data_IF_139843224808
#
_entry.id   IF_139843224808
#
_cell.length_a   1.000
_cell.length_b   1.000
_cell.length_c   1.000
_cell.angle_alpha   90.00
_cell.angle_beta   90.00
_cell.angle_gamma   90.00
#
_symmetry.space_group_name_H-M   'P 1'
#
loop_
_entity.id
_entity.type
_entity.pdbx_description
1 polymer ?
#
# COMPACT_ATOMS: atom_id res chain seq x y z
N UNK A 1 63.06 8.47 -82.58
CA UNK A 1 62.36 7.22 -83.08
C UNK A 1 62.14 6.14 -81.34
N UNK A 2 60.51 5.36 -81.54
CA UNK A 2 60.30 4.36 -81.08
C UNK A 2 60.97 4.22 -79.30
N UNK A 3 59.77 3.84 -78.77
CA UNK A 3 58.58 2.82 -79.06
C UNK A 3 58.41 2.36 -77.24
N UNK A 4 56.93 3.09 -76.59
CA UNK A 4 56.53 2.06 -76.32
C UNK A 4 56.71 0.92 -74.97
N UNK A 5 56.46 1.16 -73.88
CA UNK A 5 55.12 -0.01 -73.10
C UNK A 5 55.23 0.26 -71.65
N UNK A 6 53.90 0.53 -71.10
CA UNK A 6 53.37 -0.40 -70.08
C UNK A 6 53.65 -0.85 -68.85
N UNK A 7 53.21 -0.34 -67.85
CA UNK A 7 52.87 -1.28 -66.26
C UNK A 7 52.00 -0.61 -65.25
N UNK A 8 50.60 -1.38 -65.57
CA UNK A 8 49.76 -1.92 -64.10
C UNK A 8 49.76 -0.45 -63.00
N UNK A 9 48.35 -0.82 -63.12
CA UNK A 9 47.71 0.05 -61.88
C UNK A 9 47.30 -1.05 -60.96
N UNK A 10 47.23 -0.60 -59.51
CA UNK A 10 46.94 -1.68 -58.31
C UNK A 10 45.94 -0.52 -57.63
N UNK A 11 44.90 -0.99 -57.99
CA UNK A 11 43.83 -0.25 -56.66
C UNK A 11 43.70 -1.47 -55.50
N UNK A 12 43.91 -0.88 -54.35
CA UNK A 12 43.61 -0.64 -53.04
C UNK A 12 42.61 -0.44 -52.94
N UNK A 13 41.44 -1.43 -52.37
CA UNK A 13 39.81 -1.60 -52.22
C UNK A 13 40.36 -1.75 -50.60
N UNK A 14 39.99 -0.28 -49.58
CA UNK A 14 39.83 -0.73 -48.70
C UNK A 14 37.70 -1.07 -48.42
N UNK A 15 37.84 -2.25 -47.75
CA UNK A 15 36.72 -2.61 -47.33
C UNK A 15 36.73 -2.63 -45.67
N UNK A 16 35.85 -1.29 -45.24
CA UNK A 16 35.27 -0.35 -44.02
C UNK A 16 33.83 -2.09 -43.97
N UNK A 17 34.65 -2.80 -42.92
CA UNK A 17 33.48 -3.27 -42.29
C UNK A 17 32.68 -2.52 -41.37
N UNK A 18 31.78 -1.79 -40.90
CA UNK A 18 31.28 -1.01 -40.01
C UNK A 18 30.09 -2.29 -39.17
N UNK A 19 30.53 -2.90 -37.90
CA UNK A 19 30.06 -3.69 -37.52
C UNK A 19 29.63 -2.56 -36.64
N UNK A 20 27.73 -2.83 -36.93
CA UNK A 20 26.61 -2.75 -36.32
C UNK A 20 26.51 -3.37 -34.87
N UNK A 21 26.82 -2.79 -33.70
CA UNK A 21 26.34 -3.27 -32.55
C UNK A 21 25.44 -3.03 -32.37
N UNK A 22 24.18 -3.69 -32.70
CA UNK A 22 22.86 -3.69 -32.06
C UNK A 22 22.38 -3.73 -30.36
N UNK A 23 21.90 -2.60 -29.85
CA UNK A 23 22.12 -2.54 -28.69
C UNK A 23 20.99 -3.48 -28.54
N UNK A 24 20.90 -4.45 -27.57
CA UNK A 24 20.05 -5.29 -26.78
C UNK A 24 19.57 -4.15 -25.38
N UNK A 25 18.32 -3.94 -26.31
CA UNK A 25 16.89 -3.58 -25.58
C UNK A 25 16.90 -4.60 -24.32
N UNK A 26 17.30 -5.08 -23.13
CA UNK A 26 17.20 -5.59 -21.84
C UNK A 26 15.79 -4.93 -21.93
N UNK A 27 14.73 -5.76 -21.52
CA UNK A 27 13.34 -5.22 -21.28
C UNK A 27 13.72 -5.26 -19.93
N UNK A 28 13.12 -4.43 -18.60
CA UNK A 28 13.31 -4.26 -17.62
C UNK A 28 12.32 -6.04 -17.13
N UNK A 29 12.92 -6.87 -15.83
CA UNK A 29 12.46 -7.87 -15.68
C UNK A 29 11.55 -7.17 -14.72
N UNK A 30 9.99 -6.74 -14.54
CA UNK A 30 9.45 -6.71 -13.76
C UNK A 30 9.25 -7.83 -13.07
N UNK A 31 9.99 -7.65 -11.79
CA UNK A 31 9.76 -8.66 -10.14
C UNK A 31 8.27 -8.88 -10.39
N UNK A 32 7.52 -10.05 -10.16
CA UNK A 32 6.27 -10.06 -9.76
C UNK A 32 6.21 -9.81 -8.60
N UNK A 33 5.16 -8.91 -8.36
CA UNK A 33 4.39 -8.27 -6.58
C UNK A 33 4.31 -9.56 -5.89
N UNK A 34 4.44 -9.86 -4.94
CA UNK A 34 4.19 -11.36 -4.12
C UNK A 34 2.96 -11.30 -3.55
N UNK A 35 2.66 -12.36 -3.46
CA UNK A 35 1.29 -12.78 -2.99
C UNK A 35 1.62 -12.61 -1.53
N UNK A 36 -0.14 -12.51 -0.05
CA UNK A 36 0.04 -12.72 0.75
C UNK A 36 0.46 -13.70 1.54
N UNK A 37 0.07 -15.29 0.78
CA UNK A 37 0.37 -16.34 0.90
C UNK A 37 1.75 -16.41 1.16
N UNK A 38 3.10 -15.71 -0.17
CA UNK A 38 4.25 -15.57 0.05
C UNK A 38 5.32 -15.10 1.32
N UNK A 39 4.20 -14.08 2.07
CA UNK A 39 5.32 -13.32 2.87
C UNK A 39 4.83 -13.51 4.41
N UNK A 40 3.51 -13.99 4.00
CA UNK A 40 2.37 -14.20 5.93
C UNK A 40 2.41 -16.07 5.87
N UNK A 41 2.91 -16.57 4.97
CA UNK A 41 3.13 -18.17 5.39
C UNK A 41 2.16 -19.19 4.94
N UNK A 42 1.11 -18.48 4.72
CA UNK A 42 -0.63 -19.21 4.49
C UNK A 42 -1.18 -18.01 3.97
N UNK A 43 -2.23 -18.72 3.30
CA UNK A 43 -3.49 -18.17 2.48
C UNK A 43 -3.87 -17.26 4.08
N UNK A 44 -4.51 -15.79 3.55
CA UNK A 44 -5.25 -15.20 4.45
C UNK A 44 -6.71 -16.14 4.71
N UNK A 45 -7.55 -16.01 5.31
CA UNK A 45 -8.54 -16.93 5.99
C UNK A 45 -8.39 -18.45 5.90
N UNK A 46 -7.28 -19.34 6.00
CA UNK A 46 -7.39 -20.41 6.05
C UNK A 46 -7.09 -20.82 7.26
N UNK A 47 -8.22 -21.97 7.20
CA UNK A 47 -8.26 -22.47 8.68
C UNK A 47 -7.68 -22.18 9.82
N UNK A 48 -8.08 -22.25 10.58
CA UNK A 48 -7.00 -22.25 11.49
C UNK A 48 -5.60 -21.52 11.69
N UNK A 49 -5.88 -20.80 11.25
CA UNK A 49 -4.50 -19.36 10.93
C UNK A 49 -4.70 -18.53 11.14
N UNK A 50 -4.06 -17.79 11.89
CA UNK A 50 -4.40 -16.15 12.49
C UNK A 50 -2.77 -15.59 12.30
N UNK A 51 -2.89 -14.36 11.48
CA UNK A 51 -1.33 -13.74 11.21
C UNK A 51 -1.56 -12.45 12.05
N UNK A 52 -0.16 -12.37 13.03
CA UNK A 52 0.07 -11.52 13.46
C UNK A 52 0.82 -10.32 12.91
N UNK A 53 0.52 -9.02 13.52
CA UNK A 53 1.09 -8.18 13.20
C UNK A 53 2.37 -7.76 12.22
N UNK A 54 3.63 -8.55 12.69
CA UNK A 54 4.71 -8.84 12.25
C UNK A 54 4.40 -9.74 11.13
N UNK A 55 3.78 -10.50 10.68
CA UNK A 55 3.35 -10.65 9.16
C UNK A 55 2.59 -9.95 8.39
N UNK A 56 1.55 -9.50 8.87
CA UNK A 56 1.28 -8.41 8.20
C UNK A 56 1.55 -6.91 7.72
N UNK A 57 2.58 -6.20 8.28
CA UNK A 57 3.35 -5.60 8.45
C UNK A 57 4.52 -5.88 7.29
N UNK A 58 5.06 -7.06 7.30
CA UNK A 58 6.08 -7.54 6.96
C UNK A 58 5.31 -7.49 5.02
N UNK A 59 4.39 -8.14 4.91
CA UNK A 59 3.37 -8.24 3.31
C UNK A 59 3.95 -6.65 2.99
N UNK A 60 2.99 -5.96 3.76
CA UNK A 60 3.12 -4.47 3.16
C UNK A 60 4.09 -3.49 2.71
N UNK A 61 5.55 -3.83 3.57
CA UNK A 61 6.70 -3.55 3.07
C UNK A 61 6.86 -4.24 1.95
N UNK A 62 6.91 -5.12 1.90
CA UNK A 62 7.23 -6.29 0.36
C UNK A 62 6.45 -6.00 -0.54
N UNK A 63 5.23 -5.51 -0.56
CA UNK A 63 3.78 -5.42 -1.35
C UNK A 63 4.51 -3.14 -2.21
N UNK A 64 4.99 -3.00 -0.89
CA UNK A 64 5.49 -1.35 -1.57
C UNK A 64 6.44 -1.17 -1.82
N UNK A 65 7.43 -2.13 -1.34
CA UNK A 65 8.90 -2.12 -2.72
C UNK A 65 8.67 -2.92 -3.57
N UNK A 66 7.82 -3.93 -4.14
CA UNK A 66 7.73 -4.43 -5.30
C UNK A 66 6.39 -4.07 -6.20
N UNK A 67 5.82 -2.76 -5.85
CA UNK A 67 5.02 -2.22 -6.34
C UNK A 67 4.71 -0.62 -6.20
N UNK A 68 4.82 -0.21 -7.80
CA UNK A 68 4.86 1.49 -8.27
C UNK A 68 3.37 1.84 -8.01
N UNK A 69 2.35 1.22 -7.00
CA UNK A 69 0.90 2.03 -7.17
C UNK A 69 0.76 1.29 -5.46
N UNK A 70 1.71 1.57 -4.42
CA UNK A 70 1.32 1.53 -3.43
C UNK A 70 2.58 2.47 -2.83
N UNK A 71 2.18 3.25 -2.07
CA UNK A 71 3.18 4.09 -0.77
C UNK A 71 2.89 3.89 0.63
N UNK A 72 4.06 3.20 0.84
CA UNK A 72 3.78 2.81 2.43
C UNK A 72 4.43 3.78 3.41
N UNK A 73 3.45 4.42 4.72
CA UNK A 73 3.77 5.57 5.68
C UNK A 73 3.99 4.75 6.84
N UNK A 74 4.69 5.18 7.90
CA UNK A 74 5.09 4.62 8.95
C UNK A 74 4.62 6.35 9.62
N UNK A 75 2.99 6.09 10.17
CA UNK A 75 2.38 7.22 10.93
C UNK A 75 1.84 7.58 12.53
N UNK A 76 2.63 6.65 12.87
CA UNK A 76 2.82 6.91 14.97
C UNK A 76 2.92 5.29 15.40
N UNK A 77 3.27 5.26 16.90
CA UNK A 77 3.40 4.38 17.46
C UNK A 77 2.20 3.97 18.27
N UNK A 78 1.82 3.08 18.19
CA UNK A 78 0.97 2.16 18.80
C UNK A 78 0.75 2.44 20.26
N UNK A 79 0.17 1.71 21.44
CA UNK A 79 0.33 1.96 22.90
C UNK A 79 1.49 1.42 23.45
N UNK A 80 1.74 0.42 22.77
CA UNK A 80 3.16 -0.28 23.37
C UNK A 80 4.44 -0.11 22.59
N UNK A 81 4.37 0.78 21.61
CA UNK A 81 5.48 1.27 20.86
C UNK A 81 5.85 0.43 19.55
N UNK A 82 4.72 0.00 18.63
CA UNK A 82 4.74 -0.57 17.30
C UNK A 82 4.55 0.62 16.37
N UNK A 83 5.44 0.19 15.42
CA UNK A 83 4.85 1.16 13.85
C UNK A 83 3.67 0.89 13.25
N UNK A 84 2.87 1.81 13.66
CA UNK A 84 1.57 2.14 13.14
C UNK A 84 1.85 2.65 11.44
N UNK A 85 1.43 1.29 10.72
CA UNK A 85 1.82 1.95 9.29
C UNK A 85 0.02 2.20 8.34
N UNK A 86 0.58 3.04 7.17
CA UNK A 86 -0.96 3.19 6.30
C UNK A 86 -0.34 3.34 4.64
N UNK A 87 -1.02 2.63 3.82
CA UNK A 87 -1.39 2.44 2.67
C UNK A 87 -2.02 3.37 2.11
N UNK A 88 -1.34 3.99 1.00
CA UNK A 88 -2.09 4.59 0.01
C UNK A 88 -1.37 3.92 -1.57
N UNK A 89 -3.00 3.18 -1.65
CA UNK A 89 -2.96 2.67 -3.23
C UNK A 89 -3.95 3.20 -4.38
N UNK A 90 -3.15 3.40 -5.48
CA UNK A 90 -3.50 4.05 -6.39
C UNK A 90 -3.03 3.71 -8.20
N UNK A 91 -3.07 4.61 -9.00
CA UNK A 91 -2.00 4.31 -10.23
C UNK A 91 -0.88 4.95 -9.93
N UNK A 92 0.13 4.71 -10.77
CA UNK A 92 1.18 5.06 -10.53
C UNK A 92 1.06 6.79 -10.78
N UNK A 93 0.54 7.38 -11.75
CA UNK A 93 0.37 8.83 -11.90
C UNK A 93 -0.28 9.09 -10.90
N UNK A 94 -1.35 8.71 -10.16
CA UNK A 94 -2.14 9.46 -9.31
C UNK A 94 -1.04 9.58 -8.25
N UNK A 95 -0.30 8.26 -7.56
CA UNK A 95 1.08 8.59 -6.92
C UNK A 95 2.10 9.52 -7.05
N UNK A 96 2.45 9.78 -8.22
CA UNK A 96 3.34 10.93 -8.44
C UNK A 96 2.63 12.05 -8.42
N UNK A 97 1.37 12.08 -8.13
CA UNK A 97 0.49 13.91 -7.75
C UNK A 97 -0.01 13.85 -6.48
N UNK A 98 0.45 12.60 -5.39
CA UNK A 98 -0.16 12.93 -4.50
C UNK A 98 -0.46 13.70 -3.60
N UNK A 99 1.11 14.51 -3.65
CA UNK A 99 0.74 15.55 -2.88
C UNK A 99 -0.53 16.90 -2.94
N UNK A 100 -0.41 17.04 -4.50
CA UNK A 100 -1.60 17.48 -5.25
C UNK A 100 -2.87 17.39 -4.76
N UNK A 101 -3.14 16.17 -4.75
CA UNK A 101 -4.50 15.45 -4.58
C UNK A 101 -4.70 15.61 -2.96
N UNK A 102 -3.49 15.73 -1.79
CA UNK A 102 -4.08 15.68 -0.80
C UNK A 102 -4.49 17.30 -0.32
N UNK A 103 -3.44 18.02 -1.17
CA UNK A 103 -4.13 19.65 -1.12
C UNK A 103 -5.21 20.10 -1.46
N UNK A 104 -6.08 19.19 -2.51
CA UNK A 104 -6.95 19.68 -3.27
C UNK A 104 -8.05 18.86 -2.44
N UNK A 105 -7.96 17.84 -1.78
CA UNK A 105 -8.92 17.28 -0.19
C UNK A 105 -8.97 18.11 0.36
N UNK A 106 -7.86 18.81 1.33
CA UNK A 106 -7.57 19.57 2.32
C UNK A 106 -8.14 21.04 2.37
N UNK A 107 -8.02 21.01 0.91
CA UNK A 107 -8.80 22.83 0.57
C UNK A 107 -10.14 22.89 -0.18
N UNK A 108 -10.92 21.24 0.01
CA UNK A 108 -12.53 21.38 -0.25
C UNK A 108 -12.74 20.79 1.37
N UNK A 109 -12.50 20.41 1.69
CA UNK A 109 -12.61 20.28 3.33
C UNK A 109 -13.08 21.13 4.77
N UNK A 110 -11.68 22.27 4.04
CA UNK A 110 -11.49 23.47 5.17
C UNK A 110 -12.76 24.53 4.36
N UNK A 111 -12.86 24.72 2.78
CA UNK A 111 -13.63 25.38 1.95
C UNK A 111 -13.63 26.94 2.92
N UNK A 112 -12.90 27.47 3.53
CA UNK A 112 -12.67 28.64 3.96
C UNK A 112 -11.89 29.84 2.84
N UNK A 113 -12.60 30.90 2.60
CA UNK A 113 -11.84 31.51 1.31
C UNK A 113 -12.11 30.65 -0.17
N UNK A 114 -12.66 29.94 -0.34
CA UNK A 114 -13.27 28.96 -1.54
C UNK A 114 -14.05 29.96 -2.28
N UNK A 115 -14.46 29.80 -3.39
CA UNK A 115 -15.59 29.79 -4.36
C UNK A 115 -16.35 28.97 -5.21
N UNK A 116 -17.35 29.10 -5.12
CA UNK A 116 -17.75 27.70 -5.72
C UNK A 116 -17.48 27.03 -7.31
N UNK A 117 -17.22 28.10 -8.15
CA UNK A 117 -15.96 27.52 -9.23
C UNK A 117 -14.86 27.23 -9.18
N UNK A 118 -14.40 27.78 -8.31
CA UNK A 118 -13.05 27.08 -7.66
C UNK A 118 -12.83 25.48 -7.03
N UNK A 119 -14.03 25.74 -6.64
CA UNK A 119 -14.48 24.54 -5.59
C UNK A 119 -14.68 23.42 -6.61
N UNK A 120 -15.77 23.46 -7.83
CA UNK A 120 -16.04 22.80 -8.92
C UNK A 120 -14.71 22.37 -9.58
N UNK A 121 -13.71 23.15 -9.99
CA UNK A 121 -12.71 22.96 -10.66
C UNK A 121 -11.55 21.76 -9.83
N UNK A 122 -11.59 22.56 -8.72
CA UNK A 122 -10.73 21.63 -7.75
C UNK A 122 -11.32 19.75 -7.50
N UNK A 123 -12.65 19.80 -7.41
CA UNK A 123 -13.30 18.60 -7.24
C UNK A 123 -13.17 17.69 -9.09
N UNK A 124 -13.15 18.77 -9.75
CA UNK A 124 -13.05 17.97 -11.49
C UNK A 124 -11.45 17.26 -11.14
N UNK A 125 -10.43 18.05 -11.06
CA UNK A 125 -8.98 18.23 -11.09
C UNK A 125 -8.56 16.66 -9.52
N UNK A 126 -9.58 16.74 -8.74
CA UNK A 126 -8.82 15.85 -7.61
C UNK A 126 -9.36 14.50 -7.53
N UNK A 127 -8.43 13.76 -6.89
CA UNK A 127 -9.20 12.23 -6.41
C UNK A 127 -10.00 12.02 -5.43
N UNK A 128 -11.02 10.82 -5.58
CA UNK A 128 -11.82 10.70 -4.22
C UNK A 128 -10.54 9.83 -3.17
N UNK A 129 -10.29 9.99 -2.19
CA UNK A 129 -9.76 10.34 -1.16
C UNK A 129 -10.45 8.83 -0.13
N UNK A 130 -10.82 7.58 -0.52
CA UNK A 130 -11.11 6.56 0.25
C UNK A 130 -10.69 5.89 1.65
N UNK A 131 -10.78 5.90 2.57
CA UNK A 131 -10.53 5.28 3.79
C UNK A 131 -11.13 4.21 4.06
N UNK A 132 -10.21 3.00 4.36
CA UNK A 132 -10.45 1.39 4.60
C UNK A 132 -9.22 1.48 5.41
N UNK A 133 -9.82 0.90 7.24
CA UNK A 133 -9.35 0.92 8.39
C UNK A 133 -9.64 -0.61 8.54
N UNK A 134 -8.82 -1.65 9.37
CA UNK A 134 -8.87 -2.89 9.50
C UNK A 134 -8.42 -3.19 10.96
N UNK A 135 -9.08 -4.04 11.50
CA UNK A 135 -8.45 -4.67 12.95
C UNK A 135 -8.06 -3.49 14.28
N UNK A 136 -9.50 -2.76 14.55
CA UNK A 136 -9.41 -2.26 15.72
C UNK A 136 -9.79 -2.83 16.75
N UNK A 137 -11.14 -3.31 16.86
CA UNK A 137 -11.25 -4.91 18.05
C UNK A 137 -10.40 -5.77 17.63
N UNK A 138 -9.67 -5.97 18.06
CA UNK A 138 -8.31 -7.17 17.94
C UNK A 138 -9.25 -8.49 18.20
N UNK A 139 -10.23 -8.98 18.88
CA UNK A 139 -11.07 -10.31 18.90
C UNK A 139 -11.85 -10.44 17.58
N UNK A 140 -12.24 -9.27 16.86
CA UNK A 140 -12.77 -9.40 15.33
C UNK A 140 -11.30 -9.93 14.53
N UNK A 141 -11.13 -10.66 14.46
CA UNK A 141 -9.99 -11.31 13.19
C UNK A 141 -10.10 -11.59 12.42
N UNK A 142 -11.34 -11.41 11.27
CA UNK A 142 -11.58 -11.49 9.86
C UNK A 142 -10.65 -9.92 9.38
N UNK A 143 -11.44 -9.16 9.56
CA UNK A 143 -10.88 -7.70 9.01
C UNK A 143 -8.96 -7.49 8.61
N UNK A 144 -8.62 -7.82 9.99
CA UNK A 144 -7.25 -7.87 10.08
C UNK A 144 -6.24 -8.94 8.92
N UNK A 145 -7.10 -10.00 9.01
CA UNK A 145 -6.54 -10.86 7.80
C UNK A 145 -6.79 -10.60 6.59
N UNK A 146 -7.83 -9.68 6.45
CA UNK A 146 -8.81 -9.75 4.84
C UNK A 146 -7.29 -8.53 4.55
N UNK A 147 -7.26 -7.69 5.56
CA UNK A 147 -6.11 -6.56 4.64
C UNK A 147 -4.93 -6.35 3.81
N UNK A 148 -4.60 -7.92 3.61
CA UNK A 148 -3.15 -8.08 3.07
C UNK A 148 -3.93 -8.37 1.83
N UNK A 149 -5.43 -9.06 1.75
CA UNK A 149 -5.89 -9.79 0.16
C UNK A 149 -6.15 -8.67 -0.36
N UNK A 150 -7.26 -7.72 0.61
CA UNK A 150 -7.59 -5.95 -0.25
C UNK A 150 -6.45 -5.49 -0.70
N UNK A 151 -5.73 -4.93 -0.25
CA UNK A 151 -4.22 -4.49 -0.60
C UNK A 151 -3.85 -5.13 -2.07
N UNK A 152 -3.91 -6.43 -1.86
CA UNK A 152 -3.02 -7.07 -3.17
C UNK A 152 -3.55 -6.80 -4.34
N UNK A 153 -5.09 -6.95 -4.02
CA UNK A 153 -6.36 -6.93 -5.52
C UNK A 153 -6.50 -5.80 -6.09
N UNK A 154 -6.41 -4.58 -5.10
CA UNK A 154 -6.16 -3.45 -5.54
C UNK A 154 -5.04 -2.99 -6.45
N UNK A 155 -3.59 -3.39 -6.30
CA UNK A 155 -2.38 -2.68 -6.18
C UNK A 155 -2.28 -3.53 -7.88
N UNK A 156 -2.64 -5.07 -7.84
CA UNK A 156 -2.27 -5.64 -8.87
C UNK A 156 -3.13 -6.53 -9.68
N UNK A 157 -4.51 -6.42 -9.60
CA UNK A 157 -5.23 -6.57 -10.62
C UNK A 157 -5.57 -5.98 -11.91
N UNK A 158 -5.79 -6.56 -12.71
CA UNK A 158 -5.99 -5.91 -14.15
C UNK A 158 -7.52 -5.84 -14.70
N UNK A 159 -8.03 -6.46 -13.82
CA UNK A 159 -9.68 -6.37 -14.55
C UNK A 159 -10.25 -4.65 -14.52
N UNK A 160 -11.04 -4.26 -15.62
CA UNK A 160 -11.37 -3.56 -15.88
C UNK A 160 -11.65 -2.75 -14.73
N UNK A 161 -12.74 -3.21 -13.54
CA UNK A 161 -12.88 -2.82 -12.89
C UNK A 161 -12.05 -1.87 -11.79
N UNK A 162 -10.77 -3.21 -11.38
CA UNK A 162 -9.61 -2.57 -10.60
C UNK A 162 -9.29 -1.20 -10.84
N UNK A 163 -8.67 -1.48 -12.61
CA UNK A 163 -8.06 -0.33 -13.41
C UNK A 163 -8.82 0.97 -12.93
N UNK A 164 -10.01 1.11 -13.24
CA UNK A 164 -11.05 2.20 -13.17
C UNK A 164 -11.35 2.78 -11.43
N UNK A 165 -11.24 1.63 -10.23
CA UNK A 165 -11.18 2.15 -9.15
C UNK A 165 -9.58 2.89 -9.24
N UNK A 166 -8.59 2.41 -9.15
CA UNK A 166 -6.98 2.77 -9.15
C UNK A 166 -7.03 4.34 -9.60
N UNK A 167 -7.51 4.48 -10.76
CA UNK A 167 -7.34 5.82 -11.96
C UNK A 167 -8.10 6.62 -11.34
N UNK A 168 -9.18 6.71 -10.65
CA UNK A 168 -10.65 7.41 -9.68
C UNK A 168 -10.23 7.72 -8.32
N UNK A 169 -9.49 6.35 -7.47
CA UNK A 169 -9.61 6.65 -6.49
C UNK A 169 -8.14 6.53 -6.01
N UNK A 170 -7.54 6.93 -4.79
CA UNK A 170 -6.26 6.90 -3.88
C UNK A 170 -7.25 6.45 -2.88
N UNK A 171 -7.13 4.71 -2.17
CA UNK A 171 -7.17 3.99 -1.51
C UNK A 171 -6.63 4.36 -0.61
N UNK A 172 -6.84 4.68 0.68
CA UNK A 172 -6.00 4.94 2.11
C UNK A 172 -6.18 3.88 3.12
N UNK A 173 -5.55 3.04 3.47
CA UNK A 173 -5.56 1.90 4.04
C UNK A 173 -4.95 1.76 5.37
N UNK A 174 -5.33 1.55 6.77
CA UNK A 174 -4.87 0.76 7.69
C UNK A 174 -4.82 -0.30 8.15
N UNK A 175 -3.62 -1.04 7.21
CA UNK A 175 -3.88 -2.47 8.00
C UNK A 175 -4.41 -3.37 9.00
N UNK A 176 -3.69 -2.67 10.11
CA UNK A 176 -4.00 -3.04 11.32
C UNK A 176 -4.35 -2.02 12.23
N UNK A 177 -5.68 -1.38 12.90
CA UNK A 177 -5.92 -0.35 13.55
C UNK A 177 -4.95 -0.57 14.97
N UNK A 178 -5.11 -1.10 15.42
CA UNK A 178 -4.53 -2.49 17.02
C UNK A 178 -3.63 -3.29 16.50
N UNK A 179 -2.65 -2.91 16.43
CA UNK A 179 -1.46 -3.65 16.35
C UNK A 179 -1.08 -4.76 17.23
N UNK A 180 -1.21 -4.10 18.67
CA UNK A 180 -0.76 -4.48 19.92
C UNK A 180 -1.96 -5.59 20.55
N UNK A 181 -2.93 -5.38 20.40
CA UNK A 181 -4.12 -6.09 20.24
C UNK A 181 -4.23 -7.50 19.40
N UNK A 182 -3.89 -7.74 17.85
CA UNK A 182 -3.86 -7.91 16.94
C UNK A 182 -3.10 -9.47 17.51
N UNK A 183 -1.68 -8.81 18.23
CA UNK A 183 -0.51 -9.91 18.39
C UNK A 183 -1.10 -11.09 19.58
N UNK A 184 -1.68 -10.21 20.57
CA UNK A 184 -2.04 -11.04 22.01
C UNK A 184 -3.16 -11.85 21.35
N UNK A 185 -4.13 -11.40 20.18
CA UNK A 185 -5.59 -12.83 20.31
C UNK A 185 -4.88 -13.50 19.39
N UNK A 186 -3.94 -13.01 18.18
CA UNK A 186 -3.26 -14.26 17.11
C UNK A 186 -2.43 -15.45 18.14
N UNK A 187 -1.42 -14.68 18.78
CA UNK A 187 -1.20 -15.91 19.57
C UNK A 187 -1.39 -16.63 20.88
N UNK A 188 -2.14 -16.38 21.56
CA UNK A 188 -3.27 -16.68 22.40
C UNK A 188 -3.88 -17.76 21.64
N UNK A 189 -4.80 -17.62 20.35
CA UNK A 189 -5.14 -19.31 19.42
C UNK A 189 -3.96 -19.69 18.93
N UNK A 190 -3.25 -19.34 18.37
CA UNK A 190 -1.97 -20.32 17.93
C UNK A 190 -1.41 -21.38 18.96
N UNK A 191 -1.44 -20.62 20.51
CA UNK A 191 -0.67 -21.12 21.17
C UNK A 191 -1.86 -22.67 21.84
N UNK A 192 -3.55 -22.35 21.51
CA UNK A 192 -4.42 -23.03 22.08
C UNK A 192 -4.64 -23.45 21.30
N UNK A 193 -5.02 -23.46 19.88
CA UNK A 193 -5.72 -24.75 18.68
C UNK A 193 -5.37 -26.23 18.84
N UNK A 194 -6.84 -26.54 19.16
CA UNK A 194 -6.46 -28.38 19.14
C UNK A 194 -6.58 -28.28 20.59
N UNK A 195 -6.53 -27.67 21.46
CA UNK A 195 -7.14 -27.22 22.81
C UNK A 195 -8.31 -27.28 23.29
N UNK A 196 -8.79 -27.36 24.95
CA UNK A 196 -10.50 -27.29 25.23
C UNK A 196 -10.09 -25.33 25.15
N UNK A 197 -9.61 -24.73 24.59
CA UNK A 197 -9.44 -23.48 24.83
C UNK A 197 -9.76 -23.03 23.43
N UNK A 198 -9.55 -23.61 21.87
CA UNK A 198 -9.69 -23.07 21.03
C UNK A 198 -10.88 -22.61 20.91
N UNK A 199 -10.45 -21.36 20.25
CA UNK A 199 -11.94 -20.49 20.04
C UNK A 199 -12.26 -19.32 21.41
N UNK A 200 -11.71 -19.69 22.53
CA UNK A 200 -11.86 -18.96 23.03
C UNK A 200 -10.57 -17.16 23.49
N UNK A 201 -11.35 -16.34 24.08
CA UNK A 201 -10.77 -15.24 24.19
C UNK A 201 -9.50 -15.25 25.08
N UNK A 202 -8.19 -14.63 25.04
CA UNK A 202 -7.35 -14.36 26.07
C UNK A 202 -7.62 -13.74 26.86
N UNK A 203 -7.32 -14.02 28.54
CA UNK A 203 -7.31 -13.96 29.63
C UNK A 203 -7.02 -12.83 29.71
N UNK A 204 -6.74 -11.82 29.21
CA UNK A 204 -6.32 -10.52 29.18
C UNK A 204 -6.96 -9.74 27.93
N UNK A 205 -7.26 -8.15 28.19
CA UNK A 205 -7.70 -7.09 27.15
C UNK A 205 -7.51 -6.95 26.59
N UNK A 206 -7.34 -6.68 25.14
CA UNK A 206 -6.73 -6.17 23.85
C UNK A 206 -5.75 -5.05 23.64
N UNK A 207 -6.61 -4.16 24.81
CA UNK A 207 -6.07 -2.66 24.69
C UNK A 207 -5.96 -2.18 25.74
N UNK A 208 -4.76 -1.29 26.00
CA UNK A 208 -4.04 -0.85 27.15
C UNK A 208 -5.55 0.32 27.39
N UNK A 209 -6.01 1.03 28.82
CA UNK A 209 -6.82 2.03 29.40
C UNK A 209 -8.19 1.67 28.47
N UNK A 210 -8.31 1.68 27.57
CA UNK A 210 -9.81 1.19 27.22
C UNK A 210 -10.21 -0.40 27.53
N UNK A 211 -9.74 -1.51 27.33
CA UNK A 211 -9.78 -3.17 27.61
C UNK A 211 -10.26 -3.44 26.04
N UNK A 212 -11.37 -3.13 26.25
CA UNK A 212 -12.41 -4.18 25.13
C UNK A 212 -13.00 -2.43 23.12
N UNK A 213 -12.98 -1.56 24.16
CA UNK A 213 -14.15 -1.02 23.25
C UNK A 213 -12.83 0.49 22.93
N UNK A 214 -11.94 0.06 21.83
CA UNK A 214 -10.92 1.21 21.63
C UNK A 214 -12.06 2.10 20.76
N UNK A 215 -13.10 1.50 19.91
CA UNK A 215 -14.15 1.90 18.98
C UNK A 215 -14.77 2.98 20.25
N UNK A 216 -14.88 3.37 21.16
CA UNK A 216 -15.44 4.97 21.74
C UNK A 216 -14.08 5.59 22.51
N UNK A 217 -12.92 5.62 22.13
CA UNK A 217 -11.86 6.57 22.13
C UNK A 217 -12.26 8.06 21.28
N UNK A 218 -12.71 7.83 20.31
CA UNK A 218 -12.26 8.78 19.17
C UNK A 218 -13.10 10.61 19.72
N UNK A 219 -13.53 10.93 20.73
CA UNK A 219 -14.00 12.04 21.20
C UNK A 219 -13.01 12.19 22.49
N UNK A 220 -12.72 11.11 23.11
CA UNK A 220 -11.51 11.65 23.96
C UNK A 220 -10.10 11.36 24.08
N UNK A 221 -9.97 11.03 22.96
CA UNK A 221 -8.46 10.56 22.36
C UNK A 221 -7.09 10.06 23.46
N UNK A 222 -7.59 9.32 23.98
CA UNK A 222 -6.66 8.83 25.16
C UNK A 222 -6.05 7.75 24.71
N UNK A 223 -6.36 6.95 23.98
CA UNK A 223 -5.07 5.83 23.29
C UNK A 223 -4.50 6.64 21.99
N UNK A 224 -3.28 5.96 21.83
CA UNK A 224 -2.17 6.23 20.90
C UNK A 224 -2.10 6.25 19.80
N UNK A 225 -2.90 5.14 19.58
CA UNK A 225 -4.10 4.42 18.16
C UNK A 225 -4.69 5.78 17.29
N UNK A 226 -5.99 5.96 18.49
CA UNK A 226 -6.64 7.02 18.41
C UNK A 226 -6.11 8.33 17.99
N UNK A 227 -4.93 8.85 18.51
CA UNK A 227 -4.41 10.08 18.42
C UNK A 227 -3.76 10.21 16.95
N UNK A 228 -3.19 9.07 16.55
CA UNK A 228 -2.28 8.75 15.62
C UNK A 228 -3.41 8.53 14.45
N UNK A 229 -4.45 8.04 14.67
CA UNK A 229 -5.23 7.81 13.49
C UNK A 229 -6.29 9.15 13.18
N UNK A 230 -6.48 10.22 13.94
CA UNK A 230 -7.42 11.43 13.70
C UNK A 230 -6.56 12.34 12.81
N UNK A 231 -5.15 12.10 13.76
CA UNK A 231 -4.45 12.91 12.93
C UNK A 231 -4.16 12.68 11.07
N UNK A 232 -3.99 11.23 10.91
CA UNK A 232 -4.48 11.15 9.41
C UNK A 232 -5.85 11.11 8.75
N UNK A 233 -6.84 11.33 9.64
CA UNK A 233 -8.34 11.67 8.82
C UNK A 233 -8.11 13.12 8.64
N UNK A 234 -7.53 14.00 10.21
CA UNK A 234 -8.43 15.52 9.84
C UNK A 234 -7.31 16.16 9.45
N UNK A 235 -5.98 15.91 9.35
CA UNK A 235 -5.23 16.96 9.56
C UNK A 235 -4.23 16.49 7.86
N UNK A 236 -4.26 15.35 7.81
CA UNK A 236 -3.40 14.57 6.52
C UNK A 236 -4.11 14.47 5.06
N UNK A 237 -4.86 13.36 5.18
CA UNK A 237 -5.50 13.14 4.04
C UNK A 237 -7.14 13.36 3.51
N UNK A 238 -8.21 13.87 4.69
CA UNK A 238 -9.37 14.17 4.31
C UNK A 238 -9.84 13.14 3.49
N UNK A 239 -10.52 12.27 3.92
CA UNK A 239 -11.21 11.34 3.24
C UNK A 239 -12.45 11.37 2.54
N UNK A 240 -12.86 11.61 1.76
CA UNK A 240 -14.33 11.54 1.25
C UNK A 240 -15.08 10.71 1.85
N UNK A 241 -14.87 9.60 1.91
CA UNK A 241 -15.38 8.25 2.16
C UNK A 241 -14.53 7.85 3.40
N UNK A 242 -14.85 7.00 4.92
CA UNK A 242 -14.35 6.16 5.92
C UNK A 242 -15.11 5.08 6.10
N UNK A 243 -14.57 4.26 6.01
CA UNK A 243 -15.07 3.05 6.20
C UNK A 243 -14.36 1.91 7.32
#
# INVERSE_FOLDING_TARGET
MQRVNSFVTWCAALLVAVATLGAVQTKPVVKPVPTPEQIIGFKPGTDRKLADFSQVSRYFTALAAASPRVQLFTIGKSTDGRDMILAAISSEENLKRLARFKDIARQLADARGLTDDRARQLAREGKAIVWIDFGLHATEVAPAQASAEVAFTIATSETEEVRRIRDNVILVTVPVMNPDGLDIVSHWYRDHVGTPFEGTTPPVLYQKYAGHDNNRDWYMQNLAETRVITNQLYHEWFPQVLY
#
